data_IF_772989824089
#
_entry.id   IF_772989824089
#
_cell.length_a   1.000
_cell.length_b   1.000
_cell.length_c   1.000
_cell.angle_alpha   90.00
_cell.angle_beta   90.00
_cell.angle_gamma   90.00
#
_symmetry.space_group_name_H-M   'P 1'
#
loop_
_entity.id
_entity.type
_entity.pdbx_description
1 polymer ?
#
# COMPACT_ATOMS: atom_id res chain seq x y z
N UNK A 1 -4.25 15.97 1.12
CA UNK A 1 -3.32 15.73 0.46
C UNK A 1 -2.39 15.03 0.33
N UNK A 2 -2.17 14.41 1.76
CA UNK A 2 -1.19 13.14 2.00
C UNK A 2 -2.11 11.43 1.82
N UNK A 3 -3.47 11.93 2.20
CA UNK A 3 -4.31 10.66 1.68
C UNK A 3 -4.55 10.37 0.34
N UNK A 4 -4.67 11.37 -0.30
CA UNK A 4 -5.31 11.70 -1.64
C UNK A 4 -4.12 10.52 -2.62
N UNK A 5 -2.59 10.90 -2.76
CA UNK A 5 -1.86 10.08 -3.05
C UNK A 5 -1.74 9.02 -2.75
N UNK A 6 -2.35 8.34 -1.01
CA UNK A 6 -2.05 7.12 -1.09
C UNK A 6 -3.04 6.51 -1.84
N UNK A 7 -4.61 6.89 -1.47
CA UNK A 7 -5.62 6.20 -2.28
C UNK A 7 -5.47 6.13 -3.77
N UNK A 8 -4.87 6.65 -4.71
CA UNK A 8 -4.63 7.32 -5.93
C UNK A 8 -3.86 5.51 -6.24
N UNK A 9 -2.78 5.75 -5.08
CA UNK A 9 -1.69 4.48 -5.75
C UNK A 9 -2.39 2.99 -5.32
N UNK A 10 -3.41 3.13 -4.09
CA UNK A 10 -3.88 2.04 -3.63
C UNK A 10 -4.93 1.03 -4.91
N UNK A 11 -5.99 2.57 -5.45
CA UNK A 11 -6.87 1.96 -6.22
C UNK A 11 -6.17 1.84 -7.44
N UNK A 12 -4.49 1.87 -7.61
CA UNK A 12 -4.48 1.16 -9.37
C UNK A 12 -3.94 -0.03 -8.73
N UNK A 13 -3.50 -0.43 -7.97
CA UNK A 13 -3.54 -1.69 -7.16
C UNK A 13 -4.61 -2.61 -7.18
N UNK A 14 -5.46 -1.94 -6.24
CA UNK A 14 -6.80 -2.32 -6.08
C UNK A 14 -7.66 -3.32 -7.38
N UNK A 15 -7.31 -1.98 -8.23
CA UNK A 15 -8.31 -2.21 -9.76
C UNK A 15 -7.11 -3.19 -10.58
N UNK A 16 -5.68 -3.32 -10.45
CA UNK A 16 -4.99 -4.76 -11.17
C UNK A 16 -5.83 -5.89 -11.19
N UNK A 17 -6.90 -6.63 -10.54
CA UNK A 17 -7.12 -7.51 -11.06
C UNK A 17 -8.32 -7.50 -12.16
N UNK A 18 -8.97 -6.39 -12.17
CA UNK A 18 -9.97 -6.18 -13.15
C UNK A 18 -9.09 -5.46 -14.69
N UNK A 19 -8.24 -5.27 -14.44
CA UNK A 19 -7.53 -5.29 -16.12
C UNK A 19 -7.27 -6.08 -16.85
N UNK A 20 -8.07 -5.85 -18.58
CA UNK A 20 -7.58 -7.19 -19.25
C UNK A 20 -6.04 -7.57 -19.38
N UNK A 21 -6.49 -8.64 -19.59
CA UNK A 21 -4.39 -9.71 -19.37
C UNK A 21 -3.76 -9.34 -20.58
N UNK A 22 -4.11 -8.47 -21.38
CA UNK A 22 -3.31 -7.87 -22.71
C UNK A 22 -2.42 -6.80 -22.11
N UNK A 23 -3.17 -5.86 -21.05
CA UNK A 23 -3.08 -4.94 -20.36
C UNK A 23 -2.31 -4.61 -19.38
N UNK A 24 -2.46 -5.87 -18.34
CA UNK A 24 -1.74 -6.05 -16.79
C UNK A 24 -0.52 -5.65 -16.52
N UNK A 25 0.61 -5.85 -17.86
CA UNK A 25 1.65 -5.75 -17.85
C UNK A 25 2.12 -4.50 -17.65
N UNK A 26 1.25 -3.63 -18.42
CA UNK A 26 1.35 -1.80 -18.75
C UNK A 26 1.04 -1.41 -17.11
N UNK A 27 -0.30 -2.16 -16.89
CA UNK A 27 -0.69 -1.27 -15.90
C UNK A 27 0.52 -1.49 -14.30
N UNK A 28 0.75 -2.91 -14.71
CA UNK A 28 2.05 -2.99 -13.34
C UNK A 28 3.05 -2.28 -13.43
N UNK A 29 3.72 -1.83 -14.60
CA UNK A 29 4.45 -1.05 -15.58
C UNK A 29 4.15 0.53 -14.82
N UNK A 30 3.29 0.86 -14.64
CA UNK A 30 2.83 1.86 -14.12
C UNK A 30 3.03 2.27 -12.87
N UNK A 31 2.37 1.02 -11.86
CA UNK A 31 2.38 1.27 -10.45
C UNK A 31 4.15 1.28 -10.24
N UNK A 32 4.88 0.53 -10.80
CA UNK A 32 6.14 -0.02 -10.57
C UNK A 32 6.74 1.84 -10.59
N UNK A 33 6.60 2.29 -11.74
CA UNK A 33 6.92 3.82 -12.48
C UNK A 33 6.60 4.94 -11.29
N UNK A 34 5.13 5.00 -10.97
CA UNK A 34 4.78 6.06 -10.32
C UNK A 34 4.97 5.71 -8.72
N UNK A 35 4.84 4.41 -8.11
CA UNK A 35 5.35 4.09 -6.67
C UNK A 35 7.02 5.14 -6.62
N UNK A 36 8.05 4.89 -7.83
CA UNK A 36 9.45 4.99 -7.30
C UNK A 36 9.50 6.47 -7.44
N UNK A 37 8.85 6.63 -8.30
CA UNK A 37 9.14 8.13 -9.27
C UNK A 37 8.50 9.47 -8.74
N UNK A 38 6.84 8.97 -7.95
CA UNK A 38 6.16 9.77 -7.12
C UNK A 38 5.87 10.04 -6.12
N UNK A 39 5.15 8.60 -5.17
CA UNK A 39 4.46 8.40 -4.44
C UNK A 39 5.65 8.33 -3.15
N UNK A 40 6.20 7.33 -2.94
CA UNK A 40 7.55 7.01 -2.53
C UNK A 40 8.64 7.98 -1.57
N UNK A 41 8.84 8.76 -2.79
CA UNK A 41 9.73 9.78 -2.87
C UNK A 41 9.04 11.06 -1.98
N UNK A 42 7.49 11.23 -2.00
CA UNK A 42 6.76 12.08 -1.60
C UNK A 42 6.55 11.94 0.13
N UNK A 43 6.56 10.42 0.76
CA UNK A 43 6.75 10.16 1.58
C UNK A 43 7.93 10.10 2.43
N UNK A 44 8.58 9.66 1.69
CA UNK A 44 10.09 9.68 2.36
C UNK A 44 10.32 10.80 2.74
N UNK A 45 10.27 12.33 2.21
CA UNK A 45 10.73 13.10 2.11
C UNK A 45 10.26 13.97 3.24
N UNK A 46 8.86 13.64 3.27
CA UNK A 46 8.02 14.33 4.83
C UNK A 46 8.48 13.97 6.01
N UNK A 47 8.89 12.19 6.11
CA UNK A 47 9.61 11.46 7.37
C UNK A 47 10.94 12.04 7.09
N UNK A 48 11.89 12.73 6.64
CA UNK A 48 12.99 13.68 6.26
C UNK A 48 13.12 14.18 6.91
N UNK A 49 11.92 15.45 6.30
CA UNK A 49 12.00 16.99 6.40
C UNK A 49 12.20 17.15 8.25
N UNK A 50 11.38 16.19 8.69
CA UNK A 50 10.73 16.55 10.52
C UNK A 50 11.94 15.67 10.99
N UNK A 51 11.93 14.45 10.13
CA UNK A 51 13.21 13.60 11.15
C UNK A 51 12.24 12.77 12.23
N UNK A 52 10.69 12.92 12.40
CA UNK A 52 10.26 12.16 13.43
C UNK A 52 9.82 11.31 13.10
N UNK A 53 8.76 10.04 14.25
CA UNK A 53 8.63 8.50 14.18
C UNK A 53 6.73 8.48 12.94
N UNK A 54 6.20 9.60 12.84
CA UNK A 54 5.14 9.29 12.45
C UNK A 54 4.88 10.47 11.31
N UNK A 55 4.13 10.73 10.58
CA UNK A 55 3.91 11.23 9.14
C UNK A 55 3.33 13.06 9.82
N UNK A 56 2.61 12.75 10.76
CA UNK A 56 1.75 13.90 11.52
C UNK A 56 2.20 14.39 12.98
N UNK A 57 2.33 15.54 13.17
CA UNK A 57 2.07 15.55 14.61
C UNK A 57 3.06 14.62 15.99
N UNK A 58 3.55 13.69 15.38
CA UNK A 58 4.46 13.29 15.87
C UNK A 58 4.03 11.89 17.16
N UNK A 59 2.57 11.78 16.39
CA UNK A 59 1.33 10.81 17.30
C UNK A 59 0.95 9.81 15.87
N UNK A 60 0.84 8.92 15.95
CA UNK A 60 0.02 7.89 15.19
C UNK A 60 -0.96 8.43 14.84
N UNK A 61 -1.50 8.68 13.61
CA UNK A 61 -2.35 8.94 13.01
C UNK A 61 -3.17 7.84 11.73
N UNK A 62 -4.03 8.08 11.17
CA UNK A 62 -4.74 7.60 10.62
C UNK A 62 -3.51 7.53 8.88
N UNK A 63 -3.03 8.67 8.61
CA UNK A 63 -2.45 8.29 7.77
C UNK A 63 -1.02 7.46 7.66
N UNK A 64 -0.19 6.87 8.73
CA UNK A 64 0.82 6.19 9.25
C UNK A 64 -0.06 4.88 9.31
N UNK A 65 -0.93 4.54 9.40
CA UNK A 65 -1.74 3.15 9.28
C UNK A 65 -2.23 2.71 7.69
N UNK A 66 -2.78 4.06 6.95
CA UNK A 66 -2.93 3.82 5.93
C UNK A 66 -1.60 4.01 4.17
N UNK A 67 -0.62 4.28 4.72
CA UNK A 67 0.68 4.15 4.13
C UNK A 67 0.93 3.03 4.41
N UNK A 68 1.30 2.25 5.65
CA UNK A 68 1.48 0.92 6.26
C UNK A 68 1.16 0.00 5.51
N UNK A 69 -0.58 -0.03 5.67
CA UNK A 69 -0.95 -0.98 4.28
C UNK A 69 -0.79 -0.83 3.04
N UNK A 70 -0.62 0.50 2.41
CA UNK A 70 -0.02 0.68 1.16
C UNK A 70 1.53 -0.38 0.73
N UNK A 71 2.07 0.03 1.83
CA UNK A 71 3.63 -0.90 1.60
C UNK A 71 3.38 -2.26 1.39
N UNK A 72 2.58 -3.23 2.37
CA UNK A 72 2.25 -3.91 2.06
C UNK A 72 2.09 -4.47 0.70
N UNK A 73 0.68 -3.71 0.33
CA UNK A 73 0.25 -3.68 -1.16
C UNK A 73 1.61 -3.71 -2.58
N UNK A 74 2.16 -2.55 -2.04
CA UNK A 74 2.89 -2.44 -3.02
C UNK A 74 4.42 -3.74 -2.71
N UNK A 75 4.53 -4.67 -1.72
CA UNK A 75 5.47 -5.23 -1.88
C UNK A 75 4.87 -6.68 -2.59
N UNK A 76 3.22 -6.71 -2.41
CA UNK A 76 2.93 -7.79 -3.04
C UNK A 76 2.92 -7.90 -4.31
N UNK A 77 3.41 -6.15 -5.29
CA UNK A 77 3.64 -6.43 -6.63
C UNK A 77 4.90 -6.56 -6.73
N UNK A 78 5.82 -6.04 -6.11
CA UNK A 78 7.32 -5.79 -6.15
C UNK A 78 7.83 -5.71 -4.89
N UNK A 79 8.51 -6.07 -4.08
CA UNK A 79 9.42 -6.04 -2.62
C UNK A 79 10.41 -5.47 -3.37
N UNK A 80 11.19 -5.29 -4.13
CA UNK A 80 12.19 -4.22 -4.37
C UNK A 80 11.98 -2.85 -4.52
N UNK A 81 10.21 -2.74 -4.62
CA UNK A 81 10.15 -1.07 -4.42
C UNK A 81 10.54 -0.07 -3.49
N UNK A 82 10.46 -0.73 -2.57
CA UNK A 82 11.26 -0.21 -1.13
C UNK A 82 12.11 -0.36 -0.52
N UNK A 83 13.32 -0.88 -1.50
CA UNK A 83 14.45 -1.16 -1.23
C UNK A 83 15.47 0.28 -0.46
N UNK A 84 14.95 1.21 -1.63
CA UNK A 84 15.40 2.41 -1.68
C UNK A 84 14.89 3.66 -0.62
N UNK A 85 13.94 3.44 0.10
CA UNK A 85 13.46 3.73 1.02
C UNK A 85 13.27 3.48 2.69
N UNK A 86 14.87 3.66 3.34
CA UNK A 86 15.02 3.09 4.42
C UNK A 86 13.89 3.78 5.31
N UNK A 87 13.26 5.04 5.02
CA UNK A 87 12.49 5.75 6.28
C UNK A 87 10.80 5.09 6.18
N UNK A 88 10.51 4.93 4.99
CA UNK A 88 9.03 4.27 4.74
C UNK A 88 9.69 2.79 5.21
N UNK A 89 10.54 1.78 5.33
CA UNK A 89 10.82 0.47 5.66
C UNK A 89 10.89 0.76 7.76
N UNK A 90 11.58 2.02 7.80
CA UNK A 90 11.36 2.01 9.63
C UNK A 90 9.88 2.39 9.74
N UNK A 91 9.50 2.97 9.10
CA UNK A 91 7.79 3.20 9.60
C UNK A 91 7.16 2.02 9.60
N UNK A 92 7.13 1.22 8.27
CA UNK A 92 6.85 0.06 8.43
C UNK A 92 7.00 -0.96 9.58
N UNK A 93 8.08 -0.71 9.99
CA UNK A 93 8.36 -1.34 11.11
C UNK A 93 7.96 -1.36 12.52
N UNK A 94 8.01 -0.09 12.81
CA UNK A 94 7.39 0.52 13.79
C UNK A 94 6.01 0.33 13.93
N UNK A 95 5.06 0.95 13.04
CA UNK A 95 3.47 0.71 13.05
C UNK A 95 3.39 -0.96 13.26
N UNK A 96 3.72 -1.84 11.73
CA UNK A 96 3.72 -3.10 12.40
C UNK A 96 3.63 -3.84 13.58
N UNK A 97 4.62 -3.20 14.27
CA UNK A 97 4.89 -3.91 15.86
C UNK A 97 4.35 -3.08 16.76
N UNK A 98 2.96 -2.09 16.15
CA UNK A 98 1.97 -1.93 17.74
C UNK A 98 1.64 -3.06 17.69
N UNK A 99 1.17 -3.31 19.46
CA UNK A 99 0.00 -4.44 19.40
C UNK A 99 -1.39 -4.39 18.90
N UNK A 100 -1.69 -3.51 18.64
CA UNK A 100 -3.02 -3.97 17.59
C UNK A 100 -2.97 -4.47 16.29
N UNK A 101 -2.30 -3.56 15.78
CA UNK A 101 -1.67 -3.90 14.29
C UNK A 101 -1.09 -5.25 14.04
N UNK A 102 0.10 -5.21 15.00
CA UNK A 102 0.93 -6.83 15.44
C UNK A 102 -0.24 -7.92 15.56
N UNK A 103 -1.23 -7.87 16.04
CA UNK A 103 -2.55 -8.61 16.23
C UNK A 103 -3.44 -8.77 14.94
N UNK A 104 -3.52 -8.11 14.13
CA UNK A 104 -4.17 -7.68 13.29
C UNK A 104 -3.38 -8.10 11.64
N UNK A 105 -2.13 -8.37 11.66
CA UNK A 105 -1.31 -9.27 11.08
C UNK A 105 -0.77 -10.36 11.24
N UNK A 106 -1.59 -11.22 12.68
CA UNK A 106 -1.34 -12.65 12.56
C UNK A 106 -2.52 -13.39 11.82
N UNK A 107 -1.87 -14.90 11.64
CA UNK A 107 -2.74 -15.70 11.24
C UNK A 107 -3.49 -15.45 11.59
N UNK A 108 -5.22 -15.66 11.40
CA UNK A 108 -6.44 -15.96 11.90
C UNK A 108 -7.08 -14.45 12.30
N UNK A 109 -6.51 -13.34 11.92
CA UNK A 109 -7.12 -12.40 11.98
C UNK A 109 -7.93 -12.49 10.89
N UNK A 110 -9.05 -11.23 10.66
CA UNK A 110 -10.21 -10.36 9.53
C UNK A 110 -9.04 -9.95 8.68
N UNK A 111 -7.96 -9.73 8.53
CA UNK A 111 -7.21 -9.02 7.18
C UNK A 111 -7.31 -10.26 5.83
N UNK A 112 -7.73 -9.44 4.94
CA UNK A 112 -8.23 -10.17 4.23
C UNK A 112 -6.98 -10.76 2.82
N UNK A 113 -6.49 -11.73 2.07
CA UNK A 113 -6.18 -11.85 1.03
C UNK A 113 -5.80 -11.39 0.03
N UNK A 114 -5.03 -10.97 -0.87
CA UNK A 114 -5.44 -10.49 -2.38
C UNK A 114 -6.28 -10.96 -2.93
N UNK A 115 -7.75 -10.45 -3.96
CA UNK A 115 -8.37 -11.12 -4.55
C UNK A 115 -8.38 -12.11 -5.98
N UNK A 116 -8.74 -13.24 -5.35
CA UNK A 116 -8.45 -14.37 -6.16
C UNK A 116 -9.21 -14.48 -7.31
N UNK A 117 -9.23 -15.14 -8.65
CA UNK A 117 -10.09 -15.38 -9.91
C UNK A 117 -11.59 -15.62 -9.20
N UNK A 118 -11.47 -16.43 -8.30
CA UNK A 118 -13.16 -17.11 -7.86
C UNK A 118 -13.59 -15.70 -7.26
N UNK A 119 -13.16 -15.41 -6.25
CA UNK A 119 -13.58 -14.35 -5.71
C UNK A 119 -14.02 -12.89 -6.84
N UNK A 120 -12.97 -12.79 -7.44
CA UNK A 120 -13.42 -12.00 -8.61
C UNK A 120 -14.34 -12.18 -9.46
N UNK A 121 -14.57 -13.77 -9.63
CA UNK A 121 -16.13 -13.79 -10.29
C UNK A 121 -17.30 -13.95 -9.83
N UNK A 122 -17.22 -13.91 -8.46
CA UNK A 122 -18.11 -13.61 -7.43
C UNK A 122 -18.86 -12.32 -7.32
N UNK A 123 -17.45 -11.09 -7.33
CA UNK A 123 -17.92 -10.03 -7.28
C UNK A 123 -18.96 -9.32 -8.31
N UNK A 124 -17.83 -10.05 -10.18
CA UNK A 124 -18.56 -9.78 -11.16
C UNK A 124 -20.24 -9.90 -11.15
N UNK A 125 -20.59 -11.11 -10.28
CA UNK A 125 -22.09 -11.44 -10.26
C UNK A 125 -23.14 -10.65 -9.61
N UNK A 126 -22.49 -10.49 -8.17
CA UNK A 126 -23.36 -10.01 -7.07
C UNK A 126 -23.45 -8.12 -7.32
N UNK A 127 -22.33 -7.33 -8.26
CA UNK A 127 -22.45 -6.40 -8.44
C UNK A 127 -22.34 -6.09 -9.92
N UNK A 128 -22.27 -7.07 -11.40
CA UNK A 128 -22.96 -6.89 -12.01
C UNK A 128 -21.97 -5.73 -13.34
N UNK A 129 -20.71 -6.59 -13.13
CA UNK A 129 -19.84 -6.06 -14.02
C UNK A 129 -18.67 -6.86 -14.73
#
# INVERSE_FOLDING_TARGET
MYIEGMTDLNEMILLLPLTPPDQKDAKVALIKERTTNRYFPAFEKVLKSHGQDYLVGNRLSRADIQLVELLYEVEEVDPSLIANFPLLKALKTRISNLPAVKKFLQPGSQRKPPIDAKKLEEAKKIFKF
#
